data_IF_174764380895
#
_entry.id   IF_174764380895
#
_cell.length_a   1.000
_cell.length_b   1.000
_cell.length_c   1.000
_cell.angle_alpha   90.00
_cell.angle_beta   90.00
_cell.angle_gamma   90.00
#
_symmetry.space_group_name_H-M   'P 1'
#
loop_
_entity.id
_entity.type
_entity.pdbx_description
1 polymer ?
#
# COMPACT_ATOMS: atom_id res chain seq x y z
N UNK A 1 -4.65 -15.78 -9.43
CA UNK A 1 -4.98 -16.16 -7.38
C UNK A 1 -4.10 -16.75 -6.87
N UNK A 2 -3.42 -18.08 -7.56
CA UNK A 2 -2.89 -18.40 -6.31
C UNK A 2 -1.27 -17.58 -5.54
N UNK A 3 -0.62 -16.85 -6.51
CA UNK A 3 0.42 -16.17 -6.44
C UNK A 3 -0.48 -14.57 -5.35
N UNK A 4 -1.17 -14.36 -5.99
CA UNK A 4 -1.97 -13.66 -4.42
C UNK A 4 -2.02 -14.19 -3.25
N UNK A 5 -2.73 -15.20 -2.87
CA UNK A 5 -3.14 -16.00 -1.61
C UNK A 5 -1.68 -16.19 -0.84
N UNK A 6 -0.61 -16.55 -1.64
CA UNK A 6 0.72 -16.65 -1.40
C UNK A 6 1.55 -15.96 -0.85
N UNK A 7 1.29 -14.27 -1.68
CA UNK A 7 1.97 -13.23 -1.02
C UNK A 7 1.42 -12.82 -0.33
N UNK A 8 -0.34 -13.17 -0.06
CA UNK A 8 -0.74 -12.37 1.32
C UNK A 8 -0.04 -13.15 2.68
N UNK A 9 -0.02 -14.57 2.39
CA UNK A 9 0.73 -15.62 3.77
C UNK A 9 1.94 -14.82 3.85
N UNK A 10 2.82 -15.20 3.30
CA UNK A 10 4.45 -14.43 3.32
C UNK A 10 4.14 -12.67 3.84
N UNK A 11 3.84 -11.80 3.61
CA UNK A 11 3.13 -10.95 4.46
C UNK A 11 2.91 -10.78 5.50
N UNK A 12 2.23 -11.81 5.97
CA UNK A 12 2.27 -12.51 7.42
C UNK A 12 3.21 -13.68 7.99
N UNK A 13 3.68 -13.62 7.30
CA UNK A 13 4.46 -14.49 7.90
C UNK A 13 5.82 -14.15 8.76
N UNK A 14 6.99 -14.27 8.58
CA UNK A 14 8.57 -13.54 9.18
C UNK A 14 8.79 -12.09 8.46
N UNK A 15 9.66 -11.54 8.91
CA UNK A 15 10.22 -10.01 8.27
C UNK A 15 10.98 -10.94 7.26
N UNK A 16 11.69 -11.83 6.78
CA UNK A 16 12.42 -12.14 5.95
C UNK A 16 11.40 -12.48 4.61
N UNK A 17 10.44 -13.17 4.67
CA UNK A 17 9.33 -13.07 3.76
C UNK A 17 8.69 -11.75 3.25
N UNK A 18 8.41 -10.84 4.34
CA UNK A 18 7.93 -9.53 4.08
C UNK A 18 8.12 -9.25 2.44
N UNK A 19 9.58 -8.82 2.04
CA UNK A 19 10.16 -8.35 0.94
C UNK A 19 9.94 -9.19 0.24
N UNK A 20 9.71 -10.46 0.17
CA UNK A 20 8.87 -11.36 -1.32
C UNK A 20 7.86 -11.16 -1.16
N UNK A 21 6.65 -11.34 0.01
CA UNK A 21 5.31 -10.76 -0.76
C UNK A 21 5.35 -9.74 -1.35
N UNK A 22 5.90 -8.74 -0.83
CA UNK A 22 6.00 -6.99 -1.50
C UNK A 22 6.30 -7.29 -2.56
N UNK A 23 6.81 -7.56 -3.26
CA UNK A 23 7.47 -7.77 -4.77
C UNK A 23 6.60 -8.61 -5.79
N UNK A 24 6.20 -9.75 -4.84
CA UNK A 24 4.85 -10.32 -5.83
C UNK A 24 3.85 -9.83 -5.86
N UNK A 25 3.18 -8.71 -4.76
CA UNK A 25 2.01 -8.03 -4.49
C UNK A 25 2.17 -6.68 -5.75
N UNK A 26 3.50 -6.55 -5.58
CA UNK A 26 4.02 -5.02 -6.78
C UNK A 26 3.92 -5.89 -8.54
N UNK A 27 4.21 -7.07 -8.36
CA UNK A 27 4.36 -7.98 -10.08
C UNK A 27 2.83 -8.07 -10.12
N UNK A 28 2.13 -8.24 -9.44
CA UNK A 28 0.75 -8.83 -9.49
C UNK A 28 0.30 -7.50 -10.11
N UNK A 29 0.78 -6.23 -9.71
CA UNK A 29 -0.14 -4.84 -9.31
C UNK A 29 0.31 -4.65 -11.37
N UNK A 30 1.67 -4.68 -11.51
CA UNK A 30 1.76 -4.25 -12.69
C UNK A 30 0.87 -5.29 -13.80
N UNK A 31 0.76 -6.99 -13.57
CA UNK A 31 0.15 -7.47 -14.30
C UNK A 31 -1.13 -6.83 -14.93
N UNK A 32 -1.47 -6.74 -16.43
CA UNK A 32 -2.63 -6.41 -17.00
C UNK A 32 -3.66 -8.12 -17.30
N UNK A 33 -3.92 -7.87 -16.11
CA UNK A 33 -4.74 -9.04 -15.85
C UNK A 33 -6.10 -9.13 -15.35
N UNK A 34 -7.27 -9.18 -15.39
CA UNK A 34 -8.27 -8.68 -15.22
C UNK A 34 -8.98 -9.48 -14.04
N UNK A 35 -7.95 -10.70 -13.99
CA UNK A 35 -8.32 -11.70 -12.29
C UNK A 35 -7.52 -11.01 -11.36
N UNK A 36 -6.53 -10.06 -11.33
CA UNK A 36 -5.69 -9.51 -10.35
C UNK A 36 -6.59 -8.48 -9.49
N UNK A 37 -7.13 -8.70 -8.15
CA UNK A 37 -7.79 -7.91 -7.19
C UNK A 37 -6.65 -6.67 -6.72
N UNK A 38 -6.78 -6.05 -8.04
CA UNK A 38 -5.43 -4.74 -7.62
C UNK A 38 -5.83 -3.33 -6.55
N UNK A 39 -7.25 -3.70 -6.29
CA UNK A 39 -7.47 -2.77 -5.19
C UNK A 39 -6.99 -3.51 -3.64
N UNK A 40 -6.94 -4.80 -3.73
CA UNK A 40 -7.04 -6.00 -2.62
C UNK A 40 -4.76 -5.34 -2.13
N UNK A 41 -4.40 -5.70 -3.46
CA UNK A 41 -2.63 -5.22 -4.16
C UNK A 41 -2.22 -4.43 -3.28
N UNK A 42 -2.70 -3.39 -3.47
CA UNK A 42 -2.54 -1.91 -3.09
C UNK A 42 -2.91 -2.00 -1.88
N UNK A 43 -4.25 -2.46 -0.89
CA UNK A 43 -4.22 -2.55 0.65
C UNK A 43 -3.20 -3.52 1.37
N UNK A 44 -2.88 -4.59 0.84
CA UNK A 44 -2.17 -5.53 1.27
C UNK A 44 -0.46 -4.89 1.11
N UNK A 45 -0.15 -3.99 0.23
CA UNK A 45 1.12 -3.32 0.03
C UNK A 45 1.27 -2.59 1.36
N UNK A 46 0.23 -1.31 1.75
CA UNK A 46 -0.13 -0.82 2.73
C UNK A 46 0.43 -1.32 3.69
N UNK A 47 -0.21 -2.60 3.89
CA UNK A 47 0.12 -3.32 5.21
C UNK A 47 1.40 -4.04 5.56
N UNK A 48 1.74 -4.61 4.18
CA UNK A 48 3.09 -5.02 4.32
C UNK A 48 4.06 -4.03 4.82
N UNK A 49 4.28 -2.64 4.05
CA UNK A 49 5.12 -1.73 4.21
C UNK A 49 5.19 -1.30 5.22
N UNK A 50 4.24 -1.16 6.36
CA UNK A 50 3.60 -0.86 7.09
C UNK A 50 4.68 -1.62 8.49
N UNK A 51 4.32 -2.66 8.08
CA UNK A 51 5.03 -4.03 9.06
C UNK A 51 6.80 -4.06 8.80
N UNK A 52 6.74 -3.83 7.58
CA UNK A 52 8.83 -3.19 7.49
C UNK A 52 9.02 -1.71 7.93
N UNK A 53 7.85 -1.25 8.53
CA UNK A 53 8.78 0.28 9.12
C UNK A 53 8.95 1.31 7.83
N UNK A 54 8.57 0.63 6.71
CA UNK A 54 8.39 1.86 5.19
C UNK A 54 7.14 2.68 5.74
N UNK A 55 6.93 3.13 6.23
CA UNK A 55 6.24 4.40 6.40
C UNK A 55 5.38 5.03 4.98
N UNK A 56 6.76 5.43 5.09
CA UNK A 56 6.25 6.55 3.73
C UNK A 56 5.95 5.82 2.50
N UNK A 57 5.95 4.62 1.90
CA UNK A 57 5.32 3.84 1.25
C UNK A 57 4.20 2.92 1.56
N UNK A 58 3.97 3.01 2.82
CA UNK A 58 2.77 2.34 3.49
C UNK A 58 1.37 3.45 2.96
N UNK A 59 2.06 4.84 3.68
CA UNK A 59 1.18 5.87 3.40
C UNK A 59 0.72 6.60 2.17
N UNK A 60 1.84 5.84 1.10
CA UNK A 60 1.36 6.14 -0.11
C UNK A 60 0.71 5.56 -1.01
N UNK A 61 0.82 4.13 -1.13
CA UNK A 61 -0.64 3.27 -0.83
C UNK A 61 -1.65 3.58 -0.08
N UNK A 62 -2.21 3.77 0.74
CA UNK A 62 -3.10 4.09 1.36
C UNK A 62 -3.94 5.11 0.44
N UNK A 63 -3.07 6.24 0.70
CA UNK A 63 -3.73 7.54 0.44
C UNK A 63 -3.93 7.24 -1.11
N UNK A 64 -3.42 6.24 -2.32
CA UNK A 64 -3.89 6.21 -3.32
C UNK A 64 -5.56 5.64 -3.67
N UNK A 65 -5.65 4.28 -2.39
CA UNK A 65 -6.59 3.75 -2.29
C UNK A 65 -7.45 4.39 -1.82
N UNK A 66 -7.45 5.87 -0.86
CA UNK A 66 -8.46 6.69 -0.03
C UNK A 66 -9.46 7.53 -0.94
N UNK A 67 -8.22 7.83 -2.30
CA UNK A 67 -8.58 8.72 -3.18
C UNK A 67 -8.74 7.94 -4.73
N UNK A 68 -8.93 7.10 -4.58
CA UNK A 68 -9.66 5.79 -5.50
C UNK A 68 -11.45 5.48 -5.20
N UNK A 69 -11.78 5.09 -3.78
CA UNK A 69 -12.58 4.96 -3.31
C UNK A 69 -13.36 5.55 -2.28
N UNK A 70 -13.36 7.23 -2.65
CA UNK A 70 -13.90 8.38 -1.62
C UNK A 70 -14.65 7.72 -0.53
N UNK A 71 -14.72 7.67 0.44
CA UNK A 71 -15.82 6.93 1.61
C UNK A 71 -15.33 5.58 2.21
N UNK A 72 -14.18 5.05 1.67
CA UNK A 72 -13.78 3.77 2.41
C UNK A 72 -13.10 4.13 3.81
N UNK A 73 -13.90 3.58 4.54
CA UNK A 73 -13.35 3.54 6.05
C UNK A 73 -12.33 2.95 6.08
N UNK A 74 -12.05 1.42 5.67
CA UNK A 74 -11.06 0.48 5.98
C UNK A 74 -10.19 1.34 5.54
N UNK A 75 -9.60 2.24 4.20
CA UNK A 75 -8.39 2.63 3.82
C UNK A 75 -8.28 4.03 5.02
N UNK A 76 -9.35 4.79 5.41
CA UNK A 76 -9.36 5.79 6.52
C UNK A 76 -8.27 5.19 7.96
N UNK A 77 -9.24 4.00 8.24
CA UNK A 77 -8.59 3.53 9.55
C UNK A 77 -7.46 2.93 9.30
N UNK A 78 -6.95 2.55 8.53
CA UNK A 78 -5.44 1.75 7.58
C UNK A 78 -4.33 3.01 7.87
N UNK A 79 -4.79 4.39 7.23
CA UNK A 79 -4.13 5.85 7.06
C UNK A 79 -3.63 5.85 8.33
N UNK A 80 -4.74 6.35 9.30
CA UNK A 80 -4.36 6.75 11.19
C UNK A 80 -3.66 5.76 12.18
N UNK A 81 -3.90 4.90 11.27
CA UNK A 81 -3.35 3.10 12.17
C UNK A 81 -1.49 3.24 11.86
N UNK A 82 -1.26 3.71 10.10
CA UNK A 82 0.23 3.88 10.19
C UNK A 82 0.30 5.04 10.58
N UNK A 83 0.19 6.45 10.65
CA UNK A 83 0.47 7.55 10.98
C UNK A 83 1.05 7.32 12.68
N UNK A 84 -0.49 6.67 13.16
CA UNK A 84 0.04 5.99 15.11
C UNK A 84 1.35 5.55 14.84
N UNK A 85 1.40 4.72 14.11
CA UNK A 85 2.85 3.71 14.43
C UNK A 85 3.90 4.59 13.86
N UNK A 86 3.71 5.46 13.00
CA UNK A 86 4.87 6.06 12.36
C UNK A 86 5.07 7.19 13.79
N UNK A 87 4.63 8.00 14.05
CA UNK A 87 4.51 8.31 15.44
C UNK A 87 4.82 7.88 16.68
N UNK A 88 4.92 6.88 17.10
CA UNK A 88 4.89 5.94 18.13
C UNK A 88 6.42 5.52 17.94
N UNK A 89 7.34 4.88 16.56
CA UNK A 89 8.50 5.19 16.06
C UNK A 89 8.99 6.19 15.83
N UNK A 90 8.73 7.35 16.50
CA UNK A 90 9.21 8.77 16.17
C UNK A 90 10.13 8.84 14.93
N UNK A 91 9.49 8.12 13.93
CA UNK A 91 9.51 8.40 12.60
C UNK A 91 8.70 9.19 11.77
N UNK A 92 8.41 10.33 12.33
CA UNK A 92 7.33 12.00 11.90
C UNK A 92 8.41 12.66 11.38
N UNK A 93 8.55 12.19 9.64
CA UNK A 93 9.33 13.37 8.37
C UNK A 93 8.19 14.59 8.60
N UNK A 94 8.91 15.47 8.59
CA UNK A 94 8.52 16.77 8.09
C UNK A 94 7.46 16.51 6.92
N UNK A 95 7.82 15.70 5.58
CA UNK A 95 7.58 15.64 4.77
C UNK A 95 6.04 14.82 4.56
N UNK A 96 5.88 14.39 5.50
CA UNK A 96 4.26 13.41 5.53
C UNK A 96 2.90 14.54 6.01
N UNK A 97 3.75 14.96 7.01
CA UNK A 97 2.60 16.10 7.65
C UNK A 97 2.14 16.90 6.91
N UNK A 98 2.58 17.51 5.76
CA UNK A 98 2.18 18.64 5.00
C UNK A 98 1.62 18.23 3.64
N UNK A 99 0.64 16.98 2.80
CA UNK A 99 0.69 16.95 1.99
C UNK A 99 1.50 16.38 0.67
N UNK A 100 2.85 16.45 1.03
CA UNK A 100 3.89 16.97 -0.14
C UNK A 100 4.04 15.28 -0.78
N UNK A 101 4.21 14.28 -0.43
CA UNK A 101 4.92 12.95 -0.77
C UNK A 101 3.98 12.42 -1.83
N UNK A 102 2.72 13.01 -1.92
CA UNK A 102 2.20 11.90 -3.26
C UNK A 102 2.66 12.34 -4.58
N UNK A 103 3.87 13.08 -4.63
CA UNK A 103 3.90 13.53 -6.42
C UNK A 103 5.05 12.13 -6.95
N UNK A 104 5.68 11.56 -6.47
CA UNK A 104 7.10 10.66 -7.03
C UNK A 104 6.70 9.22 -7.22
N UNK A 105 5.46 8.73 -7.11
CA UNK A 105 5.45 7.10 -7.22
C UNK A 105 3.99 6.77 -7.50
N UNK A 106 3.00 7.88 -6.82
CA UNK A 106 1.38 7.60 -6.63
C UNK A 106 0.34 8.07 -8.25
N UNK A 107 1.95 8.84 -9.00
CA UNK A 107 0.98 9.64 -9.97
C UNK A 107 0.89 8.16 -11.06
N UNK A 108 1.74 7.28 -11.42
CA UNK A 108 1.67 6.23 -12.04
C UNK A 108 0.51 5.04 -11.77
N UNK A 109 0.38 5.00 -10.51
CA UNK A 109 -0.12 4.11 -9.96
C UNK A 109 -2.00 4.74 -10.16
N UNK A 110 -2.11 5.33 -9.23
CA UNK A 110 -3.53 6.69 -9.53
C UNK A 110 -3.93 6.25 -10.73
N UNK A 111 -3.11 7.02 -11.86
CA UNK A 111 -3.07 7.15 -13.42
C UNK A 111 -4.01 5.38 -13.84
N UNK A 112 -2.79 4.79 -13.90
CA UNK A 112 -2.93 3.17 -13.56
C UNK A 112 -4.71 2.84 -13.50
N UNK A 113 -4.76 3.22 -12.16
CA UNK A 113 -6.21 2.54 -11.12
C UNK A 113 -7.31 2.89 -11.38
N UNK A 114 -7.30 4.73 -12.38
CA UNK A 114 -8.74 5.12 -12.86
C UNK A 114 -8.72 5.45 -14.22
N UNK A 115 -7.26 5.18 -15.06
CA UNK A 115 -7.86 4.81 -16.32
C UNK A 115 -8.29 3.15 -16.72
N UNK A 116 -9.09 2.70 -15.67
CA UNK A 116 -9.97 1.33 -15.70
C UNK A 116 -11.71 1.62 -15.28
N UNK A 117 -11.73 3.01 -15.14
CA UNK A 117 -13.22 3.38 -14.72
C UNK A 117 -14.06 3.26 -16.63
#
# INVERSE_FOLDING_TARGET
MAVFQFAHALIRSNRSDVKTGIALLEGLLRRDAEDVPKRDCVFYLAVAHTRSKDYDRALEYVKILASAEQGNRQAQELQSLIERRMNKDGMMGMAILGGGAAAVLGGALIAALLAKK
#
